data_IF_353693007054
#
_entry.id   IF_353693007054
#
_cell.length_a   1.000
_cell.length_b   1.000
_cell.length_c   1.000
_cell.angle_alpha   90.00
_cell.angle_beta   90.00
_cell.angle_gamma   90.00
#
_symmetry.space_group_name_H-M   'P 1'
#
loop_
_entity.id
_entity.type
_entity.pdbx_description
1 polymer ?
#
# COMPACT_ATOMS: atom_id res chain seq x y z
N UNK A 1 -40.78 -19.51 -62.64
CA UNK A 1 -39.52 -19.67 -61.39
C UNK A 1 -38.89 -18.93 -61.17
N UNK A 2 -38.75 -17.94 -60.35
CA UNK A 2 -38.28 -17.16 -59.92
C UNK A 2 -37.92 -16.79 -58.80
N UNK A 3 -36.51 -17.51 -58.62
CA UNK A 3 -35.92 -17.11 -57.27
C UNK A 3 -35.86 -16.69 -56.06
N UNK A 4 -36.85 -16.46 -55.26
CA UNK A 4 -36.58 -15.24 -53.99
C UNK A 4 -35.04 -14.84 -53.79
N UNK A 5 -34.93 -13.48 -52.88
CA UNK A 5 -33.41 -13.37 -52.71
C UNK A 5 -32.98 -14.51 -51.23
N UNK A 6 -32.08 -14.98 -50.83
CA UNK A 6 -30.98 -15.59 -49.72
C UNK A 6 -31.69 -14.71 -48.71
N UNK A 7 -32.57 -15.51 -47.19
CA UNK A 7 -32.95 -14.83 -46.21
C UNK A 7 -31.84 -14.15 -46.14
N UNK A 8 -31.72 -13.18 -45.20
CA UNK A 8 -30.93 -12.59 -44.33
C UNK A 8 -30.20 -13.15 -43.64
N UNK A 9 -28.77 -12.88 -43.53
CA UNK A 9 -27.87 -13.49 -42.10
C UNK A 9 -28.53 -12.69 -41.16
N UNK A 10 -29.09 -13.25 -39.94
CA UNK A 10 -29.37 -12.89 -38.43
C UNK A 10 -27.75 -12.25 -38.06
N UNK A 11 -28.39 -11.15 -36.77
CA UNK A 11 -26.70 -10.70 -37.13
C UNK A 11 -26.40 -11.82 -36.00
N UNK A 12 -25.34 -11.58 -36.55
CA UNK A 12 -24.19 -12.37 -35.50
C UNK A 12 -23.79 -11.76 -34.72
N UNK A 13 -24.26 -12.62 -33.39
CA UNK A 13 -24.14 -12.02 -32.09
C UNK A 13 -22.79 -12.34 -31.80
N UNK A 14 -22.06 -11.23 -32.05
CA UNK A 14 -20.39 -10.91 -31.89
C UNK A 14 -20.20 -10.90 -30.24
N UNK A 15 -19.38 -12.31 -30.62
CA UNK A 15 -18.76 -12.52 -28.68
C UNK A 15 -18.70 -10.96 -28.06
N UNK A 16 -19.04 -11.24 -26.81
CA UNK A 16 -19.04 -9.97 -26.27
C UNK A 16 -17.57 -9.93 -24.94
N UNK A 17 -16.79 -9.44 -26.15
CA UNK A 17 -15.70 -8.44 -26.26
C UNK A 17 -15.49 -7.18 -26.63
N UNK A 18 -15.58 -6.42 -25.67
CA UNK A 18 -15.60 -4.93 -26.52
C UNK A 18 -14.58 -5.02 -27.72
N UNK A 19 -14.70 -4.15 -28.95
CA UNK A 19 -13.50 -4.67 -29.64
C UNK A 19 -12.75 -2.90 -29.20
N UNK A 20 -12.36 -3.14 -28.32
CA UNK A 20 -11.30 -1.96 -28.15
C UNK A 20 -10.25 -1.45 -29.17
N UNK A 21 -10.27 0.24 -29.26
CA UNK A 21 -9.14 -0.24 -30.57
C UNK A 21 -7.91 0.07 -29.99
N UNK A 22 -6.86 -0.11 -30.82
CA UNK A 22 -5.62 -0.56 -30.03
C UNK A 22 -4.58 0.71 -30.12
N UNK A 23 -5.27 1.65 -30.44
CA UNK A 23 -4.87 3.46 -29.98
C UNK A 23 -5.81 3.18 -28.38
N UNK A 24 -6.59 3.03 -27.73
CA UNK A 24 -6.58 3.27 -26.68
C UNK A 24 -6.03 2.31 -26.05
N UNK A 25 -5.42 1.29 -26.11
CA UNK A 25 -4.92 0.09 -25.38
C UNK A 25 -2.88 0.98 -25.12
N UNK A 26 -2.54 1.74 -26.76
CA UNK A 26 -1.42 2.46 -26.68
C UNK A 26 -1.75 3.41 -25.71
N UNK A 27 -2.81 4.37 -26.02
CA UNK A 27 -2.96 5.73 -25.00
C UNK A 27 -3.09 5.59 -23.65
N UNK A 28 -3.46 4.28 -22.96
CA UNK A 28 -3.35 3.81 -21.63
C UNK A 28 -2.00 3.25 -21.20
N UNK A 29 -1.27 2.66 -21.91
CA UNK A 29 0.07 2.42 -21.97
C UNK A 29 1.00 3.62 -21.95
N UNK A 30 0.84 4.74 -22.74
CA UNK A 30 1.95 5.68 -22.73
C UNK A 30 1.47 6.78 -21.20
N UNK A 31 0.19 7.15 -20.89
CA UNK A 31 -0.79 7.55 -19.93
C UNK A 31 0.26 7.06 -18.68
N UNK A 32 0.01 5.16 -18.43
CA UNK A 32 0.76 4.77 -16.86
C UNK A 32 1.81 5.13 -17.29
N UNK A 33 3.12 4.80 -18.18
CA UNK A 33 4.47 5.21 -18.47
C UNK A 33 4.64 6.97 -18.04
N UNK A 34 3.95 7.86 -18.86
CA UNK A 34 4.42 9.21 -18.31
C UNK A 34 4.40 9.48 -16.91
N UNK A 35 2.78 8.98 -16.23
CA UNK A 35 2.39 8.94 -14.92
C UNK A 35 3.59 8.27 -13.69
N UNK A 36 4.18 7.09 -14.11
CA UNK A 36 4.89 6.49 -13.48
C UNK A 36 6.08 7.58 -13.73
N UNK A 37 6.67 7.88 -14.47
CA UNK A 37 7.68 8.65 -14.97
C UNK A 37 7.48 10.20 -14.28
N UNK A 38 6.34 10.73 -14.06
CA UNK A 38 5.95 12.24 -13.94
C UNK A 38 6.16 11.63 -11.90
N UNK A 39 5.61 10.71 -11.33
CA UNK A 39 5.93 9.99 -9.70
C UNK A 39 7.17 9.91 -9.64
N UNK A 40 8.07 9.23 -10.57
CA UNK A 40 9.06 9.23 -9.82
C UNK A 40 10.47 10.95 -10.17
N UNK A 41 9.88 11.37 -11.44
CA UNK A 41 10.67 12.97 -11.48
C UNK A 41 10.18 13.73 -10.38
N UNK A 42 8.75 14.30 -9.74
CA UNK A 42 8.65 14.79 -9.08
C UNK A 42 8.72 14.61 -7.41
N UNK A 43 9.35 13.95 -7.33
CA UNK A 43 9.95 12.66 -5.87
C UNK A 43 10.91 12.54 -5.46
N UNK A 44 11.67 12.70 -6.82
CA UNK A 44 13.36 12.32 -6.88
C UNK A 44 14.27 13.24 -5.89
N UNK A 45 13.82 14.32 -4.69
CA UNK A 45 14.34 14.79 -3.65
C UNK A 45 13.76 14.02 -2.55
N UNK A 46 14.58 13.53 -1.88
CA UNK A 46 14.34 12.78 -0.56
C UNK A 46 13.62 13.73 0.50
N UNK A 47 12.76 14.19 0.44
CA UNK A 47 11.82 14.76 1.55
C UNK A 47 10.63 14.55 2.26
N UNK A 48 9.94 14.31 3.33
CA UNK A 48 8.87 14.26 3.97
C UNK A 48 7.84 14.75 3.44
N UNK A 49 6.86 13.98 2.35
CA UNK A 49 5.85 14.64 1.81
C UNK A 49 4.80 14.81 3.14
N UNK A 50 4.42 16.28 2.85
CA UNK A 50 3.03 16.87 3.92
C UNK A 50 2.38 16.64 3.45
N UNK A 51 1.07 16.64 4.68
CA UNK A 51 -0.44 16.44 4.12
C UNK A 51 -0.68 16.96 3.32
N UNK A 52 -0.82 18.36 2.58
CA UNK A 52 -1.40 18.89 1.82
C UNK A 52 -0.56 18.81 0.56
N UNK A 53 0.39 18.38 0.44
CA UNK A 53 1.04 17.77 -0.72
C UNK A 53 0.23 16.36 -1.00
N UNK A 54 0.47 15.74 -0.34
CA UNK A 54 -0.03 14.17 -0.43
C UNK A 54 -1.63 14.44 -0.84
N UNK A 55 -2.34 15.17 0.09
CA UNK A 55 -3.80 15.73 -0.77
C UNK A 55 -3.90 16.44 -2.26
N UNK A 56 -2.93 16.62 -2.69
CA UNK A 56 -2.77 17.84 -4.00
C UNK A 56 -2.42 16.54 -4.95
N UNK A 57 -1.48 15.75 -4.98
CA UNK A 57 -1.15 14.45 -5.56
C UNK A 57 -2.11 13.93 -5.56
N UNK A 58 -3.13 13.11 -4.41
CA UNK A 58 -4.05 12.50 -4.50
C UNK A 58 -5.07 13.09 -5.14
N UNK A 59 -5.40 14.39 -5.29
CA UNK A 59 -6.63 14.43 -6.48
C UNK A 59 -5.93 14.85 -7.87
N UNK A 60 -4.84 14.92 -7.86
CA UNK A 60 -4.20 14.87 -9.75
C UNK A 60 -4.46 13.22 -9.48
N UNK A 61 -4.41 12.33 -8.78
CA UNK A 61 -4.68 10.98 -9.23
C UNK A 61 -5.80 10.79 -9.47
N UNK A 62 -6.52 10.93 -8.78
CA UNK A 62 -8.15 11.14 -8.83
C UNK A 62 -8.72 11.79 -9.80
N UNK A 63 -8.24 13.01 -10.30
CA UNK A 63 -8.54 13.51 -11.92
C UNK A 63 -8.16 12.93 -12.51
N UNK A 64 -6.92 12.18 -13.02
CA UNK A 64 -6.33 11.60 -14.14
C UNK A 64 -7.18 10.55 -14.23
N UNK A 65 -7.49 9.71 -13.26
CA UNK A 65 -8.56 8.42 -13.17
C UNK A 65 -10.06 8.88 -14.43
N UNK A 66 -10.50 9.83 -13.59
CA UNK A 66 -11.81 10.29 -13.68
C UNK A 66 -11.62 10.83 -15.34
N UNK A 67 -10.92 11.38 -15.88
CA UNK A 67 -10.37 12.02 -17.30
C UNK A 67 -10.78 11.14 -18.30
N UNK A 68 -9.25 9.91 -17.45
CA UNK A 68 -9.65 8.59 -18.76
C UNK A 68 -10.91 7.82 -18.77
N UNK A 69 -11.76 8.10 -17.39
CA UNK A 69 -13.58 7.25 -17.46
C UNK A 69 -14.14 7.82 -17.76
N UNK A 70 -13.86 9.41 -18.06
CA UNK A 70 -14.56 10.17 -19.30
C UNK A 70 -14.23 9.38 -20.70
N UNK A 71 -13.19 9.71 -20.99
CA UNK A 71 -12.48 8.83 -22.08
C UNK A 71 -12.94 7.77 -22.78
N UNK A 72 -13.17 7.07 -22.04
CA UNK A 72 -13.82 5.43 -21.59
C UNK A 72 -14.89 5.28 -22.24
N UNK A 73 -16.31 6.57 -21.37
CA UNK A 73 -17.48 6.82 -21.60
C UNK A 73 -17.93 6.97 -22.83
N UNK A 74 -16.99 8.22 -23.43
CA UNK A 74 -17.27 8.97 -24.52
C UNK A 74 -17.06 7.86 -25.77
N UNK A 75 -15.79 6.86 -25.34
CA UNK A 75 -14.98 6.23 -26.62
C UNK A 75 -15.82 4.74 -26.95
N UNK A 76 -15.85 4.05 -25.59
CA UNK A 76 -16.57 3.23 -25.74
C UNK A 76 -17.81 2.65 -24.52
N UNK A 77 -18.43 3.78 -24.97
CA UNK A 77 -19.98 4.31 -24.44
C UNK A 77 -20.16 3.99 -23.57
N UNK A 78 -21.70 4.29 -22.49
CA UNK A 78 -22.28 4.43 -21.34
C UNK A 78 -21.81 3.18 -20.63
N UNK A 79 -21.60 2.20 -20.60
CA UNK A 79 -21.93 1.04 -20.36
C UNK A 79 -20.30 0.61 -19.82
N UNK A 80 -19.55 0.57 -20.70
CA UNK A 80 -17.96 0.68 -20.18
C UNK A 80 -17.61 1.65 -19.30
N UNK A 81 -17.78 2.75 -19.72
CA UNK A 81 -18.02 4.10 -18.77
C UNK A 81 -18.29 3.85 -17.23
N UNK A 82 -19.78 3.33 -17.03
CA UNK A 82 -19.80 2.97 -15.75
C UNK A 82 -19.43 1.77 -15.28
N UNK A 83 -19.26 0.97 -16.03
CA UNK A 83 -18.18 -0.17 -15.65
C UNK A 83 -16.67 0.18 -15.08
N UNK A 84 -16.13 0.97 -15.81
CA UNK A 84 -15.06 1.44 -15.38
C UNK A 84 -14.63 2.29 -14.25
N UNK A 85 -15.61 3.51 -13.85
CA UNK A 85 -15.48 4.17 -13.07
C UNK A 85 -16.18 3.53 -11.59
N UNK A 86 -17.07 2.59 -11.66
CA UNK A 86 -17.42 1.35 -10.50
C UNK A 86 -16.18 0.54 -10.19
N UNK A 87 -15.62 -0.18 -11.31
CA UNK A 87 -14.41 -0.94 -11.03
C UNK A 87 -13.19 -0.16 -10.15
N UNK A 88 -13.17 1.27 -10.99
CA UNK A 88 -12.14 2.12 -10.08
C UNK A 88 -12.72 2.30 -8.77
N UNK A 89 -13.72 2.98 -8.26
CA UNK A 89 -13.86 3.34 -7.21
C UNK A 89 -13.79 1.62 -5.92
N UNK A 90 -14.61 1.02 -6.49
CA UNK A 90 -14.66 -0.16 -5.87
C UNK A 90 -12.79 -0.86 -5.68
N UNK A 91 -12.14 -0.75 -6.67
CA UNK A 91 -10.22 -1.02 -6.12
C UNK A 91 -10.23 -0.08 -5.58
N UNK A 92 -10.18 1.11 -5.57
CA UNK A 92 -10.15 2.53 -4.88
C UNK A 92 -10.11 2.33 -3.49
N UNK A 93 -11.31 2.04 -2.91
CA UNK A 93 -11.95 1.64 -1.70
C UNK A 93 -10.99 0.50 -1.18
N UNK A 94 -10.88 -0.89 -1.73
CA UNK A 94 -10.52 -2.23 -1.64
C UNK A 94 -8.78 -1.51 -1.12
N UNK A 95 -8.52 -1.08 -1.86
CA UNK A 95 -6.71 -0.28 -2.27
C UNK A 95 -6.54 0.60 -0.86
N UNK A 96 -7.82 1.10 0.14
CA UNK A 96 -7.29 1.79 1.11
C UNK A 96 -6.75 1.09 2.58
N UNK A 97 -7.56 -0.19 2.10
CA UNK A 97 -7.48 -1.24 3.57
C UNK A 97 -6.16 -1.89 3.23
N UNK A 98 -5.95 -2.12 2.31
CA UNK A 98 -4.09 -2.80 1.81
C UNK A 98 -3.39 -1.81 2.19
N UNK A 99 -3.20 -0.06 2.69
CA UNK A 99 -2.64 0.53 3.23
C UNK A 99 -2.20 0.56 4.57
N UNK A 100 -2.93 -0.32 5.29
CA UNK A 100 -3.02 -0.38 6.67
C UNK A 100 -2.15 -1.41 6.61
N UNK A 101 -1.85 -2.83 6.03
CA UNK A 101 -0.77 -3.70 5.89
C UNK A 101 0.64 -3.53 5.52
N UNK A 102 0.04 -2.68 4.34
CA UNK A 102 1.67 -1.63 4.27
C UNK A 102 2.20 -1.04 5.70
N UNK A 103 1.21 -0.46 6.44
CA UNK A 103 1.87 0.67 7.05
C UNK A 103 2.26 -0.68 8.65
N UNK A 104 1.63 -1.35 8.26
CA UNK A 104 2.21 -3.02 9.79
C UNK A 104 3.35 -3.57 8.98
N UNK A 105 3.49 -4.12 8.00
CA UNK A 105 4.81 -4.25 7.24
C UNK A 105 6.50 -3.29 7.21
N UNK A 106 5.94 -2.16 7.11
CA UNK A 106 7.28 -0.84 7.64
C UNK A 106 7.35 -0.72 9.08
N UNK A 107 6.23 -0.86 10.05
CA UNK A 107 6.33 -0.79 11.19
C UNK A 107 7.31 -2.23 11.92
N UNK A 108 6.83 -3.23 11.20
CA UNK A 108 7.40 -4.55 11.61
C UNK A 108 9.54 -4.16 11.13
N UNK A 109 9.00 -4.18 9.91
CA UNK A 109 10.45 -4.08 9.62
C UNK A 109 11.63 -2.61 9.60
N UNK A 110 10.82 -1.94 10.63
CA UNK A 110 11.33 -0.26 10.85
C UNK A 110 11.66 0.90 9.89
N UNK A 111 11.30 0.45 8.50
CA UNK A 111 11.26 1.23 7.49
C UNK A 111 11.32 2.84 7.99
N UNK A 112 12.65 3.32 7.41
CA UNK A 112 12.98 4.78 7.59
C UNK A 112 12.43 5.32 6.54
N UNK A 113 11.03 6.43 6.99
CA UNK A 113 10.51 7.12 6.10
C UNK A 113 11.13 7.85 4.92
N UNK A 114 12.20 7.97 5.01
CA UNK A 114 12.98 8.41 3.69
C UNK A 114 12.98 7.13 2.67
N UNK A 115 12.94 5.93 3.24
CA UNK A 115 12.64 4.77 1.79
C UNK A 115 11.51 4.11 1.61
N UNK A 116 10.46 4.57 2.53
CA UNK A 116 8.78 3.93 2.19
C UNK A 116 8.43 4.61 0.82
N UNK A 117 9.06 5.81 0.44
CA UNK A 117 8.74 6.44 -1.09
C UNK A 117 8.81 5.04 -2.00
N UNK A 118 10.73 4.84 -2.18
CA UNK A 118 11.03 4.00 -2.75
C UNK A 118 10.65 2.70 -3.27
N UNK A 119 9.86 2.20 -1.50
CA UNK A 119 9.51 0.97 -1.54
C UNK A 119 7.67 1.05 -2.31
N UNK A 120 7.35 1.51 -1.96
CA UNK A 120 5.62 1.76 -2.38
C UNK A 120 6.18 1.70 -3.91
N UNK A 121 6.89 2.73 -4.29
CA UNK A 121 7.09 2.87 -5.88
C UNK A 121 7.30 1.63 -6.49
N UNK A 122 8.20 0.78 -6.30
CA UNK A 122 8.36 -0.41 -6.76
C UNK A 122 7.39 -1.29 -6.55
N UNK A 123 6.44 -1.29 -5.63
CA UNK A 123 5.32 -1.70 -4.78
C UNK A 123 4.43 -1.55 -6.14
N UNK A 124 3.98 -0.53 -6.53
CA UNK A 124 2.77 -0.13 -7.00
C UNK A 124 3.43 -0.67 -8.59
N UNK A 125 4.75 -1.10 -8.99
CA UNK A 125 5.01 -1.31 -10.53
C UNK A 125 4.93 -2.83 -10.25
N UNK A 126 5.11 -3.27 -9.41
CA UNK A 126 4.74 -4.65 -9.12
C UNK A 126 3.12 -5.47 -8.88
N UNK A 127 2.77 -4.73 -8.49
CA UNK A 127 1.51 -5.02 -8.14
C UNK A 127 0.37 -4.17 -9.83
N UNK A 128 0.97 -3.54 -10.64
CA UNK A 128 0.30 -3.56 -12.15
C UNK A 128 0.70 -4.82 -12.76
N UNK A 129 2.06 -5.47 -12.85
CA UNK A 129 2.38 -6.62 -13.52
C UNK A 129 1.31 -7.41 -12.97
N UNK A 130 1.54 -8.21 -11.68
CA UNK A 130 1.07 -9.14 -11.33
C UNK A 130 -0.67 -8.94 -11.01
N UNK A 131 -1.29 -8.05 -10.60
CA UNK A 131 -2.56 -7.70 -10.73
C UNK A 131 -3.05 -7.59 -12.36
N UNK A 132 -2.31 -7.48 -13.51
CA UNK A 132 -2.61 -7.78 -14.85
C UNK A 132 -2.58 -8.99 -15.45
N UNK A 133 -1.95 -9.64 -14.90
CA UNK A 133 -1.75 -11.64 -14.77
C UNK A 133 -3.02 -11.83 -14.38
N UNK A 134 -3.02 -11.70 -12.88
CA UNK A 134 -4.30 -11.90 -12.03
C UNK A 134 -5.63 -12.06 -13.03
N UNK A 135 -5.76 -10.29 -12.91
CA UNK A 135 -7.24 -10.24 -13.88
C UNK A 135 -7.66 -10.84 -15.13
N UNK A 136 -6.17 -10.86 -15.88
CA UNK A 136 -6.15 -11.28 -17.44
C UNK A 136 -6.74 -12.59 -17.57
N UNK A 137 -6.04 -13.37 -16.25
CA UNK A 137 -6.36 -14.85 -16.08
C UNK A 137 -8.06 -15.33 -15.57
N UNK A 138 -7.96 -14.09 -14.43
CA UNK A 138 -9.77 -14.10 -13.98
C UNK A 138 -10.61 -14.07 -15.31
N UNK A 139 -10.49 -12.90 -16.22
CA UNK A 139 -11.43 -12.61 -17.24
C UNK A 139 -11.40 -14.10 -17.98
N UNK A 140 -10.17 -14.53 -18.54
CA UNK A 140 -10.22 -15.82 -19.53
C UNK A 140 -11.07 -16.64 -18.39
N UNK A 141 -11.06 -17.09 -17.15
CA UNK A 141 -11.24 -18.02 -16.38
C UNK A 141 -12.88 -17.83 -16.26
N UNK A 142 -13.64 -16.55 -16.17
CA UNK A 142 -14.66 -16.33 -15.99
C UNK A 142 -15.26 -16.29 -17.67
N UNK A 143 -14.95 -15.96 -18.30
CA UNK A 143 -15.59 -16.36 -19.79
C UNK A 143 -15.37 -17.86 -20.28
N UNK A 144 -14.54 -18.77 -19.76
CA UNK A 144 -15.07 -20.12 -20.07
C UNK A 144 -15.74 -20.95 -18.87
N UNK A 145 -15.66 -20.53 -17.35
CA UNK A 145 -16.48 -21.11 -16.86
C UNK A 145 -17.32 -20.10 -15.84
N UNK A 146 -18.87 -19.78 -16.20
CA UNK A 146 -19.85 -18.69 -15.24
C UNK A 146 -19.74 -19.46 -13.73
N UNK A 147 -19.43 -20.60 -13.49
CA UNK A 147 -19.84 -21.71 -12.29
C UNK A 147 -18.57 -20.72 -11.37
N UNK A 148 -17.42 -20.68 -11.85
CA UNK A 148 -16.15 -20.00 -11.42
C UNK A 148 -16.85 -18.99 -10.29
N UNK A 149 -18.18 -17.68 -10.89
CA UNK A 149 -18.46 -16.80 -10.42
C UNK A 149 -19.66 -17.27 -8.29
N UNK A 150 -19.83 -18.31 -8.65
CA UNK A 150 -20.11 -19.30 -7.07
C UNK A 150 -18.93 -19.02 -6.06
N UNK A 151 -17.80 -19.75 -6.64
CA UNK A 151 -16.54 -19.48 -6.54
C UNK A 151 -16.00 -18.47 -5.58
N UNK A 152 -16.48 -17.30 -6.79
CA UNK A 152 -15.39 -16.19 -6.53
C UNK A 152 -16.69 -15.31 -5.60
N UNK A 153 -17.99 -15.55 -5.00
CA UNK A 153 -19.19 -15.38 -4.49
C UNK A 153 -18.57 -15.84 -3.39
N UNK A 154 -18.35 -17.08 -3.15
CA UNK A 154 -18.25 -17.74 -1.26
C UNK A 154 -16.84 -17.17 -0.90
N UNK A 155 -15.74 -16.74 -1.31
CA UNK A 155 -14.78 -16.41 -1.04
C UNK A 155 -15.39 -14.81 -0.68
N UNK A 156 -16.02 -13.67 -1.69
CA UNK A 156 -16.27 -12.69 -1.08
C UNK A 156 -16.83 -12.42 0.39
N UNK A 157 -17.96 -13.51 0.45
CA UNK A 157 -18.88 -13.63 2.01
C UNK A 157 -17.93 -14.13 3.21
N UNK A 158 -16.89 -14.84 2.72
CA UNK A 158 -15.90 -15.36 3.73
C UNK A 158 -14.95 -13.97 3.88
N UNK A 159 -14.36 -13.37 2.73
CA UNK A 159 -14.24 -11.92 3.55
C UNK A 159 -14.76 -11.30 4.04
N UNK A 160 -15.83 -10.78 3.67
CA UNK A 160 -16.89 -9.85 4.27
C UNK A 160 -17.17 -10.32 5.72
N UNK A 161 -17.46 -11.32 5.80
CA UNK A 161 -17.78 -12.28 7.30
C UNK A 161 -16.25 -11.74 8.46
N UNK A 162 -14.84 -12.18 7.70
CA UNK A 162 -13.96 -12.07 8.24
C UNK A 162 -13.74 -10.46 8.91
N UNK A 163 -13.95 -9.94 7.95
CA UNK A 163 -13.57 -8.17 8.27
C UNK A 163 -14.87 -7.79 9.15
N UNK A 164 -15.88 -8.36 8.81
CA UNK A 164 -17.16 -8.15 10.31
C UNK A 164 -16.89 -8.93 11.81
N UNK A 165 -16.07 -10.03 11.50
CA UNK A 165 -15.97 -9.95 13.14
C UNK A 165 -14.44 -9.27 13.88
N UNK A 166 -14.03 -8.75 12.79
CA UNK A 166 -12.64 -7.95 13.31
C UNK A 166 -11.38 -9.17 13.58
N UNK A 167 -11.66 -10.67 12.93
CA UNK A 167 -10.69 -11.70 12.74
C UNK A 167 -9.76 -11.39 11.63
N UNK A 168 -8.79 -9.99 11.68
CA UNK A 168 -7.86 -9.85 11.01
C UNK A 168 -7.13 -10.40 11.83
N UNK A 169 -6.31 -11.52 11.60
CA UNK A 169 -4.83 -11.52 12.45
C UNK A 169 -4.13 -10.92 11.96
N UNK A 170 -3.70 -10.30 12.84
CA UNK A 170 -2.36 -9.07 12.33
C UNK A 170 -1.61 -10.15 10.97
N UNK A 171 -0.99 -9.39 9.83
CA UNK A 171 -0.63 -9.89 9.30
C UNK A 171 1.00 -9.81 9.72
N UNK A 172 1.43 -11.48 9.76
CA UNK A 172 3.19 -11.22 10.15
C UNK A 172 3.90 -11.52 9.07
N UNK A 173 4.21 -10.14 8.97
CA UNK A 173 5.48 -10.22 7.77
C UNK A 173 6.72 -11.05 7.64
N UNK A 174 6.85 -11.42 8.72
CA UNK A 174 8.34 -12.65 9.21
C UNK A 174 7.48 -14.22 8.88
N UNK A 175 6.43 -14.40 8.64
CA UNK A 175 5.63 -15.65 8.51
C UNK A 175 5.88 -15.73 6.50
N UNK A 176 5.60 -14.70 5.97
CA UNK A 176 5.27 -14.15 4.39
C UNK A 176 5.97 -15.55 3.52
N UNK A 177 5.59 -15.93 2.67
CA UNK A 177 6.02 -17.30 2.08
C UNK A 177 7.31 -15.99 1.10
N UNK A 178 6.76 -15.24 0.69
CA UNK A 178 7.72 -14.75 -0.32
C UNK A 178 9.17 -14.09 0.82
N UNK A 179 8.87 -13.63 2.15
CA UNK A 179 10.20 -13.13 2.66
C UNK A 179 11.29 -14.97 3.16
N UNK A 180 10.25 -15.78 3.33
CA UNK A 180 10.78 -17.26 3.20
C UNK A 180 11.51 -17.63 1.85
N UNK A 181 11.00 -17.44 0.74
CA UNK A 181 11.51 -17.93 -0.58
C UNK A 181 12.57 -16.88 -0.89
N UNK A 182 12.88 -15.29 -0.64
CA UNK A 182 13.64 -14.87 -0.97
C UNK A 182 14.86 -14.92 0.30
N UNK A 183 14.75 -15.21 1.45
CA UNK A 183 15.69 -15.27 2.25
C UNK A 183 16.43 -16.96 2.10
N UNK A 184 15.78 -18.05 1.29
CA UNK A 184 16.38 -19.17 0.90
C UNK A 184 16.97 -19.07 -0.39
N UNK A 185 16.62 -17.88 -1.05
CA UNK A 185 17.44 -18.10 -2.84
C UNK A 185 18.26 -16.42 -2.54
N UNK A 186 18.63 -15.51 -1.67
CA UNK A 186 19.37 -14.54 -1.78
C UNK A 186 19.66 -14.35 -0.18
N UNK A 187 21.23 -14.44 -0.05
CA UNK A 187 21.77 -13.58 1.65
C UNK A 187 20.99 -12.52 2.14
N UNK A 188 20.32 -11.96 2.95
CA UNK A 188 19.90 -11.05 3.58
C UNK A 188 20.47 -10.50 4.20
N UNK A 189 21.14 -9.02 4.04
CA UNK A 189 21.76 -8.24 5.04
C UNK A 189 20.67 -8.02 6.50
N UNK A 190 21.21 -7.75 7.57
CA UNK A 190 20.31 -7.30 8.59
C UNK A 190 20.03 -5.72 8.99
N UNK A 191 21.18 -4.85 8.16
CA UNK A 191 21.65 -3.38 8.17
C UNK A 191 21.40 -2.64 6.95
N UNK A 192 20.60 -1.93 6.79
CA UNK A 192 19.73 -1.29 5.58
C UNK A 192 21.60 -0.15 5.02
N UNK A 193 21.43 -0.32 3.94
CA UNK A 193 22.44 -0.08 3.30
C UNK A 193 22.05 0.81 2.16
N UNK A 194 21.86 2.61 2.77
CA UNK A 194 20.83 3.39 1.95
C UNK A 194 19.55 2.74 1.56
N UNK A 195 19.15 3.72 0.10
CA UNK A 195 18.00 3.28 -0.30
C UNK A 195 17.88 2.28 -1.67
N UNK A 196 20.03 1.12 -1.31
CA UNK A 196 20.22 0.17 -2.42
C UNK A 196 19.30 -1.08 -2.29
N UNK A 197 18.80 -1.75 -3.02
CA UNK A 197 18.16 -2.72 -3.25
C UNK A 197 19.15 -4.03 -2.95
N UNK A 198 20.32 -3.98 -3.64
CA UNK A 198 21.30 -5.11 -3.58
C UNK A 198 22.62 -4.34 -3.05
N UNK A 199 23.70 -5.11 -2.43
CA UNK A 199 24.78 -4.54 -2.42
C UNK A 199 26.07 -5.78 -2.71
N UNK A 200 27.44 -5.43 -2.98
CA UNK A 200 28.10 -6.13 -3.20
C UNK A 200 29.01 -6.24 -1.76
N UNK A 201 28.97 -8.04 -1.00
CA UNK A 201 29.74 -8.06 0.02
C UNK A 201 30.65 -9.11 -0.34
N UNK A 202 32.04 -8.95 -0.19
CA UNK A 202 32.84 -10.04 -0.33
C UNK A 202 32.70 -10.58 -1.92
N UNK A 203 32.62 -9.90 -2.77
CA UNK A 203 32.09 -10.13 -4.05
C UNK A 203 30.83 -10.86 -4.63
N UNK A 204 29.59 -11.06 -3.44
CA UNK A 204 28.66 -11.82 -4.07
C UNK A 204 27.57 -10.45 -3.89
N UNK A 205 26.55 -10.80 -4.54
CA UNK A 205 25.28 -9.49 -4.20
C UNK A 205 24.32 -9.90 -3.54
N UNK A 206 24.31 -9.31 -2.50
CA UNK A 206 23.74 -9.40 -0.65
C UNK A 206 22.35 -8.65 -1.04
N UNK A 207 21.41 -8.83 -0.79
CA UNK A 207 19.94 -8.50 -0.41
C UNK A 207 19.96 -7.51 0.67
N UNK A 208 19.17 -6.46 0.45
CA UNK A 208 19.04 -5.75 1.82
C UNK A 208 17.74 -5.61 2.12
N UNK A 209 17.28 -5.18 3.10
CA UNK A 209 15.85 -5.51 4.22
C UNK A 209 14.87 -4.98 3.13
N UNK A 210 15.19 -3.68 2.64
CA UNK A 210 14.23 -2.78 1.43
C UNK A 210 13.91 -4.16 0.65
N UNK A 211 14.37 -4.75 -0.02
CA UNK A 211 13.91 -5.62 -1.26
C UNK A 211 13.25 -6.66 -0.18
N UNK A 212 13.02 -7.20 0.80
CA UNK A 212 12.47 -7.84 1.93
C UNK A 212 10.90 -7.33 2.11
N UNK A 213 11.24 -5.96 2.34
CA UNK A 213 9.94 -5.19 2.49
C UNK A 213 9.26 -5.07 1.07
N UNK A 214 9.74 -4.66 -0.09
CA UNK A 214 8.81 -4.73 -1.45
C UNK A 214 8.64 -6.01 -1.53
N UNK A 215 8.92 -7.24 -1.08
CA UNK A 215 8.57 -8.92 -1.48
C UNK A 215 7.38 -8.62 -0.54
N UNK A 216 7.21 -8.04 0.61
CA UNK A 216 6.32 -8.67 2.09
C UNK A 216 5.03 -7.62 1.56
N UNK A 217 5.29 -6.64 0.54
CA UNK A 217 4.36 -5.98 -0.02
C UNK A 217 3.87 -6.13 -1.32
N UNK A 218 4.05 -7.15 -1.76
CA UNK A 218 4.08 -7.19 -3.33
C UNK A 218 2.92 -8.44 -2.98
N UNK A 219 3.73 -9.27 -1.75
CA UNK A 219 2.87 -10.66 -1.01
C UNK A 219 1.26 -10.13 -0.74
N UNK A 220 1.91 -9.17 0.31
CA UNK A 220 -0.02 -8.41 0.53
C UNK A 220 -0.57 -8.50 -0.60
N UNK A 221 -0.52 -7.39 -1.70
CA UNK A 221 -1.09 -7.19 -2.38
C UNK A 221 -1.83 -8.13 -3.33
N UNK A 222 -0.49 -9.50 -3.51
CA UNK A 222 -1.36 -10.45 -3.93
C UNK A 222 -2.21 -11.50 -3.17
N UNK A 223 -2.09 -11.39 -1.99
CA UNK A 223 -3.42 -11.97 -0.88
C UNK A 223 -4.70 -11.41 -1.23
N UNK A 224 -4.24 -9.66 -1.39
CA UNK A 224 -5.72 -9.00 -1.30
C UNK A 224 -6.31 -8.67 -2.61
N UNK A 225 -5.48 -9.48 -3.64
CA UNK A 225 -6.05 -9.97 -5.38
C UNK A 225 -6.84 -11.16 -5.42
N UNK A 226 -6.92 -11.99 -4.19
CA UNK A 226 -7.86 -12.94 -3.44
C UNK A 226 -9.44 -12.29 -3.62
N UNK A 227 -9.72 -11.10 -2.88
CA UNK A 227 -10.87 -10.52 -2.30
C UNK A 227 -11.33 -9.79 -3.68
N UNK A 228 -10.04 -8.65 -4.15
CA UNK A 228 -10.40 -7.64 -5.02
C UNK A 228 -10.96 -8.17 -6.65
N UNK A 229 -9.82 -9.06 -7.22
CA UNK A 229 -10.15 -9.84 -8.81
C UNK A 229 -11.30 -9.94 -8.48
N UNK A 230 -12.46 -11.12 -7.74
CA UNK A 230 -13.62 -11.25 -7.82
C UNK A 230 -14.42 -10.60 -7.59
N UNK A 231 -14.11 -9.16 -7.16
CA UNK A 231 -14.94 -8.05 -7.05
C UNK A 231 -15.32 -7.61 -8.16
N UNK A 232 -14.01 -7.02 -8.42
CA UNK A 232 -13.71 -6.42 -10.20
C UNK A 232 -14.37 -7.43 -11.62
N UNK A 233 -14.38 -8.33 -11.37
CA UNK A 233 -14.55 -9.28 -12.41
C UNK A 233 -16.36 -9.58 -12.39
N UNK A 234 -16.97 -9.07 -11.08
CA UNK A 234 -18.38 -8.58 -11.21
C UNK A 234 -19.08 -7.47 -11.79
N UNK A 235 -17.79 -6.71 -12.13
CA UNK A 235 -18.26 -5.26 -12.34
C UNK A 235 -18.25 -5.17 -13.74
N UNK A 236 -17.43 -6.03 -14.37
CA UNK A 236 -17.16 -6.23 -16.06
C UNK A 236 -16.24 -7.73 -15.90
N UNK A 237 -16.76 -8.01 -17.17
CA UNK A 237 -15.17 -9.08 -17.77
C UNK A 237 -14.92 -8.39 -18.79
N UNK A 238 -14.62 -6.87 -19.24
CA UNK A 238 -14.21 -6.96 -20.12
C UNK A 238 -12.73 -6.02 -19.40
N UNK A 239 -11.67 -6.78 -20.04
CA UNK A 239 -10.53 -6.88 -19.64
C UNK A 239 -9.45 -5.64 -19.83
N UNK A 240 -9.30 -4.84 -20.60
CA UNK A 240 -9.50 -3.64 -21.08
C UNK A 240 -10.01 -2.70 -19.72
N UNK A 241 -11.37 -3.10 -19.35
CA UNK A 241 -12.32 -2.02 -18.45
C UNK A 241 -11.65 -2.14 -17.21
N UNK A 242 -11.73 -3.75 -16.94
CA UNK A 242 -11.43 -4.56 -15.72
C UNK A 242 -9.56 -3.82 -15.26
N UNK A 243 -8.61 -4.07 -16.46
CA UNK A 243 -7.61 -3.58 -16.43
C UNK A 243 -7.44 -2.23 -15.57
N UNK A 244 -7.54 -1.81 -16.65
CA UNK A 244 -7.31 0.20 -16.85
C UNK A 244 -8.16 0.47 -15.57
N UNK A 245 -8.87 -0.01 -15.13
CA UNK A 245 -9.77 1.07 -14.01
C UNK A 245 -8.57 0.56 -12.46
N UNK A 246 -8.24 -0.58 -12.74
CA UNK A 246 -7.47 -1.06 -11.24
C UNK A 246 -6.09 -0.68 -11.54
N UNK A 247 -5.32 -0.32 -12.75
CA UNK A 247 -4.46 0.28 -13.01
C UNK A 247 -4.25 1.72 -12.53
N UNK A 248 -5.28 2.21 -12.56
CA UNK A 248 -5.83 4.00 -12.09
C UNK A 248 -6.10 3.87 -10.63
N UNK A 249 -6.57 2.76 -10.32
CA UNK A 249 -6.71 2.77 -8.49
C UNK A 249 -5.40 3.12 -8.06
N UNK A 250 -4.47 1.72 -8.59
CA UNK A 250 -3.13 1.60 -7.77
C UNK A 250 -2.16 2.86 -8.26
N UNK A 251 -2.18 3.56 -8.97
CA UNK A 251 -1.25 4.25 -8.81
C UNK A 251 -0.90 5.54 -8.58
N UNK A 252 -2.29 5.75 -7.53
CA UNK A 252 -2.23 6.98 -7.02
C UNK A 252 -2.09 6.35 -5.76
N UNK A 253 -1.50 5.24 -4.95
CA UNK A 253 -1.29 4.67 -3.66
C UNK A 253 -0.25 5.39 -3.12
N UNK A 254 0.51 5.73 -3.59
CA UNK A 254 1.65 6.45 -2.80
C UNK A 254 1.28 7.76 -1.88
N UNK A 255 0.63 8.26 -3.10
CA UNK A 255 -0.04 10.06 -1.73
C UNK A 255 -0.76 9.34 -1.07
N UNK A 256 -1.63 8.83 -1.64
CA UNK A 256 -2.80 8.09 -0.27
C UNK A 256 -2.24 7.74 0.87
N UNK A 257 -1.16 6.70 0.58
CA UNK A 257 -0.97 6.11 1.69
C UNK A 257 -0.23 7.17 2.75
N UNK A 258 0.78 8.29 2.21
CA UNK A 258 1.09 9.37 3.09
C UNK A 258 -0.27 10.57 3.39
N UNK A 259 -1.12 10.61 2.75
CA UNK A 259 -2.31 11.15 3.45
C UNK A 259 -2.84 10.33 4.72
N UNK A 260 -3.45 9.27 4.16
CA UNK A 260 -3.82 8.16 5.10
C UNK A 260 -3.25 7.94 6.43
N UNK A 261 -1.53 7.96 6.49
CA UNK A 261 -0.57 7.94 7.51
C UNK A 261 -0.93 8.97 8.46
N UNK A 262 -1.47 9.75 8.06
CA UNK A 262 -1.45 11.26 9.20
C UNK A 262 -3.16 10.85 9.37
N UNK A 263 -3.69 9.96 9.06
CA UNK A 263 -5.41 9.65 9.76
C UNK A 263 -5.64 8.51 9.78
N UNK A 264 -4.69 7.56 10.31
CA UNK A 264 -4.71 6.20 10.68
C UNK A 264 -6.01 5.88 11.57
N UNK A 265 -5.67 6.73 12.73
CA UNK A 265 -6.38 6.94 13.72
C UNK A 265 -8.18 7.51 13.42
N UNK A 266 -8.38 8.10 12.84
CA UNK A 266 -9.74 8.39 12.49
C UNK A 266 -10.50 7.73 11.39
N UNK A 267 -10.01 6.91 10.62
CA UNK A 267 -10.60 5.70 10.13
C UNK A 267 -11.05 4.32 10.48
N UNK A 268 -11.36 4.31 11.35
CA UNK A 268 -11.61 2.94 11.90
C UNK A 268 -12.96 2.11 11.83
N UNK A 269 -13.70 2.72 10.76
CA UNK A 269 -14.75 2.05 10.61
C UNK A 269 -15.21 1.77 8.94
N UNK A 270 -13.79 1.99 8.19
CA UNK A 270 -13.77 1.75 6.71
C UNK A 270 -13.54 0.00 6.34
N UNK A 271 -13.35 -0.80 7.25
CA UNK A 271 -13.96 -2.27 7.29
C UNK A 271 -15.08 -2.27 7.37
N UNK A 272 -15.61 -1.73 8.05
CA UNK A 272 -17.39 -2.68 8.06
C UNK A 272 -18.23 -1.91 6.76
N UNK A 273 -17.76 -0.59 6.13
CA UNK A 273 -17.81 -0.59 4.88
C UNK A 273 -17.44 -1.45 4.04
N UNK A 274 -16.22 -1.46 3.87
CA UNK A 274 -16.16 -2.81 2.80
C UNK A 274 -16.17 -4.08 2.88
N UNK A 275 -16.98 -4.37 4.11
CA UNK A 275 -17.47 -5.72 4.23
C UNK A 275 -18.59 -5.64 3.73
N UNK A 276 -19.12 -4.67 3.91
CA UNK A 276 -20.62 -4.79 3.19
C UNK A 276 -20.66 -4.31 1.41
N UNK A 277 -19.58 -3.82 1.37
CA UNK A 277 -19.32 -3.57 -0.31
C UNK A 277 -19.28 -5.36 -0.62
N UNK A 278 -18.48 -5.74 -0.28
CA UNK A 278 -17.98 -7.08 -0.77
C UNK A 278 -19.52 -7.69 -0.57
N UNK A 279 -20.10 -7.90 0.36
CA UNK A 279 -21.10 -8.77 0.78
C UNK A 279 -22.17 -8.69 -0.41
N UNK A 280 -22.40 -7.39 -0.77
CA UNK A 280 -23.28 -6.92 -1.80
C UNK A 280 -22.59 -7.15 -2.78
N UNK A 281 -21.33 -7.18 -3.13
CA UNK A 281 -21.04 -8.03 -4.71
C UNK A 281 -21.00 -9.29 -4.59
N UNK A 282 -20.44 -10.40 -3.77
CA UNK A 282 -21.27 -11.74 -3.57
C UNK A 282 -22.12 -11.79 -3.97
N UNK A 283 -23.70 -11.30 -3.28
CA UNK A 283 -24.97 -11.37 -3.77
C UNK A 283 -24.65 -11.01 -5.43
N UNK A 284 -24.31 -9.82 -6.02
CA UNK A 284 -24.54 -9.56 -7.14
C UNK A 284 -23.51 -10.56 -8.58
N UNK A 285 -22.72 -11.20 -8.29
CA UNK A 285 -22.28 -12.88 -8.52
C UNK A 285 -22.83 -14.07 -8.67
N UNK A 286 -23.82 -14.17 -7.66
CA UNK A 286 -24.73 -15.18 -7.20
C UNK A 286 -26.21 -15.07 -8.37
N UNK A 287 -26.16 -13.87 -8.49
CA UNK A 287 -27.49 -13.63 -9.49
C UNK A 287 -27.30 -13.63 -10.99
N UNK A 288 -25.48 -12.57 -11.21
CA UNK A 288 -25.11 -12.89 -12.54
C UNK A 288 -24.84 -14.14 -12.89
N UNK A 289 -24.17 -15.19 -11.91
CA UNK A 289 -24.12 -16.96 -12.34
C UNK A 289 -25.38 -17.48 -12.32
N UNK A 290 -26.58 -17.41 -11.44
CA UNK A 290 -27.67 -17.76 -12.00
C UNK A 290 -28.14 -17.73 -12.76
N UNK A 291 -28.20 -15.82 -13.65
CA UNK A 291 -28.98 -15.58 -14.91
C UNK A 291 -28.45 -16.44 -15.83
N UNK A 292 -26.84 -16.73 -15.85
CA UNK A 292 -26.20 -17.37 -17.41
C UNK A 292 -26.60 -18.85 -17.04
N UNK A 293 -26.46 -19.59 -15.61
CA UNK A 293 -26.72 -20.77 -15.67
C UNK A 293 -28.09 -21.39 -15.49
N UNK A 294 -28.87 -21.05 -14.88
CA UNK A 294 -30.20 -21.46 -14.51
C UNK A 294 -31.36 -21.59 -15.04
N UNK A 295 -31.12 -19.63 -15.16
CA UNK A 295 -32.98 -18.84 -16.13
C UNK A 295 -32.61 -17.81 -16.34
N UNK A 296 -32.84 -17.27 -17.81
CA UNK A 296 -32.64 -15.62 -17.87
C UNK A 296 -33.64 -14.69 -16.64
N UNK A 297 -34.76 -15.45 -16.60
CA UNK A 297 -35.26 -15.08 -15.34
C UNK A 297 -34.97 -14.21 -14.19
N UNK A 298 -34.09 -14.66 -13.82
CA UNK A 298 -33.12 -13.99 -12.53
C UNK A 298 -32.71 -12.81 -13.13
N UNK A 299 -33.30 -11.68 -12.09
CA UNK A 299 -32.80 -10.50 -12.37
C UNK A 299 -31.22 -10.72 -12.03
N UNK A 300 -30.31 -9.70 -12.77
CA UNK A 300 -29.18 -8.97 -12.51
C UNK A 300 -29.24 -8.11 -12.19
N UNK A 301 -27.98 -7.55 -11.15
CA UNK A 301 -28.09 -5.95 -10.89
C UNK A 301 -27.17 -5.17 -11.78
N UNK A 302 -28.04 -4.00 -12.23
CA UNK A 302 -27.30 -3.24 -13.27
C UNK A 302 -25.99 -2.54 -12.59
N UNK A 303 -25.13 -2.47 -13.47
CA UNK A 303 -23.89 -1.56 -13.38
C UNK A 303 -24.19 -0.08 -12.64
N UNK A 304 -24.96 0.49 -13.02
CA UNK A 304 -25.41 1.57 -12.21
C UNK A 304 -26.14 1.87 -10.78
N UNK A 305 -26.55 0.92 -10.47
CA UNK A 305 -27.15 0.53 -9.42
C UNK A 305 -25.99 0.08 -8.47
N UNK A 306 -24.68 -1.22 -8.50
CA UNK A 306 -23.90 -1.39 -8.46
C UNK A 306 -23.15 0.03 -7.65
N UNK A 307 -22.95 0.78 -8.72
CA UNK A 307 -22.03 2.11 -8.34
C UNK A 307 -22.87 3.19 -7.71
N UNK A 308 -24.26 3.29 -7.49
CA UNK A 308 -25.12 3.80 -6.33
C UNK A 308 -24.63 3.06 -5.55
N UNK A 309 -24.94 2.06 -5.15
CA UNK A 309 -24.64 1.35 -3.40
C UNK A 309 -23.35 1.67 -2.93
N UNK A 310 -21.94 1.03 -4.19
CA UNK A 310 -20.75 1.83 -3.67
C UNK A 310 -20.71 2.61 -3.14
N UNK A 311 -21.09 3.72 -3.62
CA UNK A 311 -20.94 5.20 -3.57
C UNK A 311 -21.85 5.41 -2.26
N UNK A 312 -23.04 5.24 -1.92
CA UNK A 312 -23.62 5.28 -0.69
C UNK A 312 -22.69 5.28 0.63
N UNK A 313 -22.77 3.76 0.37
CA UNK A 313 -21.69 2.83 1.39
C UNK A 313 -20.64 3.61 1.61
N UNK A 314 -19.82 4.08 0.38
CA UNK A 314 -18.63 4.03 0.88
C UNK A 314 -18.86 5.71 1.93
N UNK A 315 -19.51 6.70 1.23
CA UNK A 315 -20.06 7.71 1.93
C UNK A 315 -20.36 7.53 2.91
N UNK A 316 -21.43 7.05 3.25
CA UNK A 316 -22.00 6.71 4.49
C UNK A 316 -20.68 6.07 5.51
N UNK A 317 -20.16 5.33 5.03
CA UNK A 317 -18.64 5.31 5.77
C UNK A 317 -17.68 5.96 6.38
N UNK A 318 -17.11 6.93 5.50
CA UNK A 318 -16.80 7.78 5.30
C UNK A 318 -17.57 8.94 6.28
N UNK A 319 -18.76 9.55 6.34
CA UNK A 319 -19.27 10.27 7.20
C UNK A 319 -19.39 9.95 8.36
N UNK A 320 -19.77 8.45 8.71
CA UNK A 320 -19.80 8.12 9.93
C UNK A 320 -18.58 7.93 10.61
N UNK A 321 -17.50 7.44 10.34
CA UNK A 321 -15.57 7.69 10.86
C UNK A 321 -15.65 9.17 11.11
N UNK A 322 -15.89 9.90 10.22
CA UNK A 322 -15.69 11.21 10.38
C UNK A 322 -16.22 12.18 11.77
N UNK A 323 -17.68 11.62 11.95
CA UNK A 323 -18.37 11.71 13.07
C UNK A 323 -17.97 10.72 14.32
N UNK A 324 -17.59 10.09 14.58
CA UNK A 324 -17.47 9.40 15.58
C UNK A 324 -15.61 9.60 16.17
N UNK A 325 -14.90 10.41 16.75
CA UNK A 325 -13.57 9.94 17.32
C UNK A 325 -13.01 8.67 18.00
N UNK A 326 -12.21 8.15 17.45
CA UNK A 326 -11.79 6.66 17.79
C UNK A 326 -12.17 6.35 19.26
N UNK A 327 -12.63 5.35 19.63
CA UNK A 327 -12.89 4.77 21.15
C UNK A 327 -11.17 5.13 21.65
N UNK A 328 -10.81 6.27 22.15
CA UNK A 328 -9.91 6.33 23.25
C UNK A 328 -8.91 4.89 23.87
N UNK A 329 -8.49 4.43 23.07
CA UNK A 329 -7.78 2.94 23.73
C UNK A 329 -7.01 3.47 24.73
N UNK A 330 -6.73 3.13 25.98
CA UNK A 330 -5.54 3.65 26.69
C UNK A 330 -4.81 3.07 26.49
N UNK A 331 -3.76 3.46 25.49
CA UNK A 331 -2.51 2.57 25.44
C UNK A 331 -1.34 3.83 24.76
N UNK A 332 -0.74 4.21 26.20
CA UNK A 332 1.16 4.59 26.29
C UNK A 332 0.76 5.66 27.01
N UNK A 333 1.60 5.65 28.31
CA UNK A 333 2.18 6.57 28.96
C UNK A 333 2.77 8.14 28.05
N UNK A 334 2.59 9.25 28.61
CA UNK A 334 2.78 10.13 27.86
C UNK A 334 4.30 10.21 27.52
N UNK A 335 4.84 10.19 26.38
CA UNK A 335 5.68 10.79 25.75
C UNK A 335 6.36 12.14 26.90
N UNK A 336 7.27 10.92 27.13
CA UNK A 336 8.35 11.67 28.34
C UNK A 336 8.75 12.83 27.69
N UNK A 337 8.79 13.99 28.35
CA UNK A 337 9.82 15.29 27.72
C UNK A 337 11.33 15.01 27.54
N UNK A 338 11.52 15.38 26.40
CA UNK A 338 12.90 15.54 26.11
C UNK A 338 13.81 15.32 27.08
N UNK A 339 14.73 14.40 27.43
CA UNK A 339 15.60 14.07 27.65
C UNK A 339 16.88 15.35 26.97
N UNK A 340 17.47 16.46 27.95
CA UNK A 340 18.00 16.99 27.04
C UNK A 340 19.24 16.61 27.69
N UNK A 341 20.24 16.11 26.24
CA UNK A 341 21.77 15.63 26.69
C UNK A 341 22.18 16.40 27.99
N UNK A 342 22.94 15.97 29.07
CA UNK A 342 23.80 16.04 30.20
C UNK A 342 24.94 17.85 29.90
N UNK A 343 24.63 18.99 29.51
CA UNK A 343 25.41 19.81 29.40
C UNK A 343 26.97 19.47 30.24
N UNK A 344 27.38 19.21 29.04
CA UNK A 344 29.43 19.06 29.29
C UNK A 344 29.54 20.52 29.95
N UNK A 345 30.03 19.98 31.03
CA UNK A 345 30.79 21.50 31.28
C UNK A 345 31.52 21.91 30.25
N UNK A 346 31.88 22.98 29.65
CA UNK A 346 32.71 23.41 29.18
C UNK A 346 33.92 24.35 29.60
N UNK A 347 34.86 24.02 29.45
CA UNK A 347 35.63 24.68 30.28
C UNK A 347 36.02 25.99 29.86
N UNK A 348 36.48 26.88 30.93
CA UNK A 348 36.80 28.64 30.70
C UNK A 348 37.82 28.06 30.03
N UNK A 349 37.25 29.21 28.28
CA UNK A 349 38.84 29.43 28.01
C UNK A 349 39.42 30.20 28.15
N UNK A 350 40.90 30.24 28.28
CA UNK A 350 41.58 31.67 29.05
C UNK A 350 41.76 32.65 27.95
N UNK A 351 41.25 33.61 28.48
CA UNK A 351 41.42 35.01 27.78
C UNK A 351 42.88 35.80 27.46
N UNK A 352 43.32 36.27 26.62
CA UNK A 352 44.74 36.87 26.22
C UNK A 352 44.81 38.21 26.30
N UNK A 353 45.85 38.55 26.71
CA UNK A 353 45.76 39.80 26.94
C UNK A 353 45.47 40.86 28.32
N UNK A 354 46.46 41.29 29.06
CA UNK A 354 46.48 42.80 29.69
C UNK A 354 47.95 42.74 30.68
N UNK A 355 49.13 42.95 29.63
CA UNK A 355 49.80 43.16 30.33
C UNK A 355 50.13 44.74 30.99
N UNK A 356 50.66 45.46 32.26
CA UNK A 356 50.98 46.18 32.81
C UNK A 356 51.21 45.88 34.39
N UNK A 357 52.13 46.01 34.94
CA UNK A 357 52.19 46.73 36.60
C UNK A 357 52.67 46.77 37.67
N UNK A 358 53.90 46.06 37.80
CA UNK A 358 55.07 46.42 38.73
C UNK A 358 54.80 45.49 40.43
N UNK A 359 56.46 45.21 40.62
CA UNK A 359 56.60 43.42 41.49
C UNK A 359 56.87 44.36 42.84
N UNK A 360 57.00 43.50 44.15
CA UNK A 360 57.50 43.56 45.29
C UNK A 360 56.82 42.07 46.13
N UNK A 361 57.95 42.05 47.15
CA UNK A 361 58.32 41.09 48.29
C UNK A 361 58.26 39.53 47.99
N UNK A 362 59.19 38.80 47.90
CA UNK A 362 60.17 38.53 48.99
C UNK A 362 58.85 37.17 49.82
N UNK A 363 60.20 35.70 50.01
CA UNK A 363 59.75 35.13 51.37
C UNK A 363 59.70 33.75 51.10
N UNK A 364 61.12 33.05 51.14
CA UNK A 364 61.56 32.10 51.87
C UNK A 364 61.28 30.20 51.34
N UNK A 365 62.37 29.65 50.77
CA UNK A 365 62.73 28.53 51.29
C UNK A 365 62.27 27.94 52.94
N UNK A 366 61.36 26.75 52.28
CA UNK A 366 61.90 25.31 53.11
C UNK A 366 61.97 24.26 52.66
N UNK A 367 62.83 22.89 52.87
CA UNK A 367 63.33 21.86 52.61
C UNK A 367 62.64 21.36 53.35
N UNK A 368 61.62 19.94 52.89
CA UNK A 368 62.02 18.77 53.57
C UNK A 368 61.51 17.29 52.79
N UNK A 369 62.35 16.59 52.86
CA UNK A 369 62.70 14.78 52.52
C UNK A 369 61.95 14.14 53.53
N UNK A 370 60.98 13.31 53.16
CA UNK A 370 61.39 11.63 53.81
C UNK A 370 60.85 10.68 53.09
N UNK A 371 61.61 9.40 52.63
CA UNK A 371 61.55 8.52 52.70
C UNK A 371 60.63 7.44 53.70
N UNK A 372 59.69 6.60 53.20
CA UNK A 372 58.93 5.53 54.27
C UNK A 372 58.26 3.97 53.23
N UNK A 373 59.12 3.27 53.87
CA UNK A 373 59.15 1.97 52.64
C UNK A 373 57.58 0.83 53.44
N UNK A 374 57.60 0.20 53.02
CA UNK A 374 56.77 -0.76 52.86
C UNK A 374 56.14 -1.68 53.94
N UNK A 375 55.40 -3.13 53.78
CA UNK A 375 54.27 -4.02 53.22
C UNK A 375 53.67 -4.52 54.89
N UNK A 376 53.17 -5.56 54.37
CA UNK A 376 51.83 -6.07 53.68
C UNK A 376 50.54 -6.58 54.34
N UNK A 377 49.86 -7.44 53.67
CA UNK A 377 48.57 -8.64 54.32
C UNK A 377 47.11 -7.98 53.87
N UNK A 378 46.48 -8.80 53.26
CA UNK A 378 46.04 -10.06 53.40
C UNK A 378 44.97 -10.62 52.33
N UNK A 379 45.21 -12.02 52.07
CA UNK A 379 44.43 -12.51 51.09
C UNK A 379 42.63 -12.73 52.30
N UNK A 380 41.68 -13.03 51.34
CA UNK A 380 40.56 -13.99 51.65
C UNK A 380 39.72 -13.99 50.63
N UNK A 381 38.87 -15.04 50.20
CA UNK A 381 38.81 -16.07 49.20
C UNK A 381 37.51 -15.89 49.58
N UNK A 382 36.07 -15.69 48.84
CA UNK A 382 35.07 -16.87 48.90
C UNK A 382 34.24 -16.48 47.44
N UNK A 383 33.76 -17.62 46.72
CA UNK A 383 32.58 -18.07 46.47
C UNK A 383 31.62 -17.83 46.92
N UNK A 384 30.38 -18.21 45.52
CA UNK A 384 29.26 -18.72 46.15
C UNK A 384 28.15 -17.94 46.50
N UNK A 385 27.08 -17.89 45.36
CA UNK A 385 25.42 -17.76 45.56
C UNK A 385 24.73 -17.90 44.08
#
# INVERSE_FOLDING_TARGET
>A
MREGPPVGAGPERVTGVLQVPLWLWGAFAVTVAVALTVDLLAHRRVHVIGFKEAGAWSGVWVGLALVFGCVVFLVLGTTAGTEYITAWLLEKSLSVDNLFVFAVIFAYFRVPRAYQHRVLFFGVFGALVFRGIFLSLGVAVVNRFTAVLFAFAAVLFYSAHKLLKGEEEPFDPGRSVALRLLRRIVPVRDEYAGAKFFVKEAGKHVATPLLAVVAAIETADLAFAVDSVPAVLAVSDDAFVVYTSNAFAILGLRALYFLLAGLLDRFHRLDKGLSVILAFIGVKLILQASHEMISPSIPEIPSPVSLAVIVVVLAASVVLSLRQPAPSTPSSPPRTAQEEPPRTAQGEAPRPGAMAGNPGSAGDTHTEADQGDDPPGECDDRTTG
#
